data_IF_811282011505
#
_entry.id   IF_811282011505
#
_cell.length_a   1.000
_cell.length_b   1.000
_cell.length_c   1.000
_cell.angle_alpha   90.00
_cell.angle_beta   90.00
_cell.angle_gamma   90.00
#
_symmetry.space_group_name_H-M   'P 1'
#
loop_
_entity.id
_entity.type
_entity.pdbx_description
1 polymer ?
#
# COMPACT_ATOMS: atom_id res chain seq x y z
N UNK A 1 -44.71 -21.66 15.65
CA UNK A 1 -44.87 -22.64 14.48
C UNK A 1 -43.89 -21.43 13.11
N UNK A 2 -43.37 -22.41 12.78
CA UNK A 2 -42.19 -21.84 11.68
C UNK A 2 -42.17 -23.12 11.06
N UNK A 3 -42.16 -23.30 9.85
CA UNK A 3 -41.75 -24.60 9.48
C UNK A 3 -40.41 -25.03 9.26
N UNK A 4 -39.93 -25.97 9.07
CA UNK A 4 -38.94 -27.09 8.06
C UNK A 4 -39.02 -26.68 6.89
N UNK A 5 -38.16 -26.27 6.14
CA UNK A 5 -38.23 -26.24 4.44
C UNK A 5 -36.46 -27.11 4.20
N UNK A 6 -36.77 -28.55 4.15
CA UNK A 6 -35.65 -29.34 3.84
C UNK A 6 -35.39 -28.78 2.24
N UNK A 7 -34.00 -28.09 1.97
CA UNK A 7 -33.35 -27.29 0.51
C UNK A 7 -33.56 -29.29 -0.20
N UNK A 8 -34.31 -29.83 -1.35
CA UNK A 8 -33.77 -31.06 -2.26
C UNK A 8 -33.38 -30.12 -3.15
N UNK A 9 -31.67 -30.55 -2.62
CA UNK A 9 -30.72 -30.20 -3.91
C UNK A 9 -31.13 -31.27 -5.10
N UNK A 10 -31.92 -30.85 -6.05
CA UNK A 10 -32.09 -31.68 -7.55
C UNK A 10 -31.61 -30.77 -8.83
N UNK A 11 -30.77 -30.93 -9.32
CA UNK A 11 -30.51 -30.24 -10.87
C UNK A 11 -30.43 -28.62 -10.72
N UNK A 12 -29.36 -28.17 -11.66
CA UNK A 12 -29.37 -27.60 -12.44
C UNK A 12 -30.00 -25.90 -12.30
N UNK A 13 -28.97 -25.11 -13.10
CA UNK A 13 -28.72 -23.54 -13.04
C UNK A 13 -29.97 -23.28 -12.02
N UNK A 14 -29.68 -22.37 -10.98
CA UNK A 14 -30.32 -21.61 -10.58
C UNK A 14 -29.19 -20.29 -10.20
N UNK A 15 -29.33 -19.58 -10.98
CA UNK A 15 -29.07 -18.21 -10.98
C UNK A 15 -29.74 -17.75 -9.45
N UNK A 16 -29.49 -18.05 -8.69
CA UNK A 16 -30.22 -17.19 -7.23
C UNK A 16 -29.51 -15.80 -7.31
N UNK A 17 -30.15 -14.88 -8.17
CA UNK A 17 -30.17 -13.40 -7.39
C UNK A 17 -30.20 -13.62 -6.03
N UNK A 18 -28.93 -13.16 -5.21
CA UNK A 18 -29.25 -13.30 -3.99
C UNK A 18 -29.85 -12.50 -3.64
N UNK A 19 -31.21 -12.66 -2.21
CA UNK A 19 -32.00 -11.56 -2.43
C UNK A 19 -31.31 -10.54 -1.36
N UNK A 20 -31.29 -8.95 -2.29
CA UNK A 20 -30.76 -7.89 -1.69
C UNK A 20 -30.16 -7.34 -0.11
N UNK A 21 -29.33 -7.63 0.10
CA UNK A 21 -28.17 -6.56 1.40
C UNK A 21 -28.37 -7.51 2.39
N UNK A 22 -28.32 -8.93 2.81
CA UNK A 22 -27.70 -9.24 3.93
C UNK A 22 -26.25 -8.54 4.02
N UNK A 23 -26.15 -8.23 5.14
CA UNK A 23 -24.77 -7.67 6.24
C UNK A 23 -23.34 -8.50 5.65
N UNK A 24 -23.01 -9.07 4.86
CA UNK A 24 -22.05 -9.13 4.58
C UNK A 24 -20.71 -8.15 3.89
N UNK A 25 -19.92 -8.54 4.13
CA UNK A 25 -18.80 -7.40 3.79
C UNK A 25 -18.24 -7.46 2.51
N UNK A 26 -18.05 -6.32 1.51
CA UNK A 26 -18.06 -6.00 0.32
C UNK A 26 -16.52 -6.52 -0.19
N UNK A 27 -15.41 -6.77 0.87
CA UNK A 27 -14.01 -7.27 0.79
C UNK A 27 -14.18 -8.94 -0.22
N UNK A 28 -15.64 -9.72 0.76
CA UNK A 28 -15.62 -10.83 0.87
C UNK A 28 -16.54 -11.12 -0.46
N UNK A 29 -17.65 -10.19 -1.11
CA UNK A 29 -17.94 -10.35 -2.11
C UNK A 29 -17.44 -10.18 -3.76
N UNK A 30 -16.01 -8.91 -3.51
CA UNK A 30 -15.39 -9.04 -4.13
C UNK A 30 -14.36 -10.07 -4.34
N UNK A 31 -14.07 -10.64 -3.23
CA UNK A 31 -12.99 -11.95 -3.69
C UNK A 31 -14.07 -13.02 -3.85
N UNK A 32 -15.26 -13.78 -3.99
CA UNK A 32 -16.19 -14.16 -4.36
C UNK A 32 -16.37 -14.03 -6.41
N UNK A 33 -16.74 -13.03 -6.23
CA UNK A 33 -17.19 -12.79 -7.55
C UNK A 33 -16.25 -12.08 -8.85
N UNK A 34 -14.94 -11.28 -8.10
CA UNK A 34 -14.25 -11.01 -9.33
C UNK A 34 -13.01 -12.39 -9.29
N UNK A 35 -12.27 -11.90 -10.28
CA UNK A 35 -10.80 -12.82 -10.34
C UNK A 35 -9.61 -12.17 -11.16
N UNK A 36 -8.58 -13.04 -10.89
CA UNK A 36 -7.40 -12.50 -11.14
C UNK A 36 -7.15 -10.66 -10.81
N UNK A 37 -6.30 -10.28 -12.01
CA UNK A 37 -6.18 -8.58 -11.74
C UNK A 37 -7.10 -7.70 -11.51
N UNK A 38 -8.49 -7.84 -11.47
CA UNK A 38 -9.20 -7.34 -11.83
C UNK A 38 -9.68 -7.10 -10.01
N UNK A 39 -9.50 -8.45 -9.67
CA UNK A 39 -9.97 -8.67 -8.20
C UNK A 39 -8.94 -7.84 -7.54
N UNK A 40 -7.88 -7.90 -7.41
CA UNK A 40 -6.66 -7.44 -7.08
C UNK A 40 -6.97 -5.52 -7.16
N UNK A 41 -6.97 -5.29 -8.21
CA UNK A 41 -7.00 -4.00 -8.42
C UNK A 41 -8.43 -3.20 -7.58
N UNK A 42 -9.49 -4.13 -8.00
CA UNK A 42 -10.46 -3.59 -7.20
C UNK A 42 -10.44 -3.34 -5.24
N UNK A 43 -9.73 -4.61 -4.82
CA UNK A 43 -9.30 -4.98 -3.25
C UNK A 43 -8.67 -3.81 -2.93
N UNK A 44 -7.66 -4.13 -4.21
CA UNK A 44 -6.67 -2.42 -3.57
C UNK A 44 -7.38 -1.33 -3.15
N UNK A 45 -8.21 -1.14 -3.96
CA UNK A 45 -9.20 0.41 -3.99
C UNK A 45 -10.26 0.17 -2.60
N UNK A 46 -10.61 -0.68 -2.01
CA UNK A 46 -11.22 -0.72 -1.06
C UNK A 46 -10.92 -0.71 -0.27
N UNK A 47 -9.35 -0.61 0.25
CA UNK A 47 -8.19 -0.47 1.35
C UNK A 47 -8.31 0.52 1.76
N UNK A 48 -7.80 1.02 2.92
CA UNK A 48 -6.95 2.02 3.66
C UNK A 48 -5.97 2.53 3.19
N UNK A 49 -5.88 3.48 2.30
CA UNK A 49 -4.63 4.02 1.82
C UNK A 49 -3.80 3.77 2.35
N UNK A 50 -3.47 4.41 4.04
CA UNK A 50 -1.76 3.91 4.93
C UNK A 50 -1.89 2.71 4.64
N UNK A 51 -2.64 1.77 5.08
CA UNK A 51 -2.56 0.26 5.20
C UNK A 51 -1.84 0.03 3.82
N UNK A 52 -3.14 0.17 2.38
CA UNK A 52 -2.09 -0.48 1.32
C UNK A 52 -0.79 -0.03 0.97
N UNK A 53 -0.20 1.26 1.39
CA UNK A 53 1.06 1.21 0.92
C UNK A 53 1.80 0.71 2.26
N UNK A 54 1.84 0.79 3.61
CA UNK A 54 2.43 -0.31 4.48
C UNK A 54 2.38 -1.77 3.99
N UNK A 55 1.00 -2.06 3.22
CA UNK A 55 1.34 -3.83 2.60
C UNK A 55 2.48 -3.75 1.64
N UNK A 56 2.42 -2.50 0.74
CA UNK A 56 2.93 -2.45 -0.60
C UNK A 56 4.86 -2.71 0.20
N UNK A 57 4.94 -1.72 0.77
CA UNK A 57 6.20 -1.43 1.16
C UNK A 57 6.75 -2.75 1.89
N UNK A 58 6.42 -3.72 2.79
CA UNK A 58 6.56 -4.79 3.49
C UNK A 58 6.50 -6.40 2.34
N UNK A 59 5.42 -5.94 1.47
CA UNK A 59 5.74 -6.57 -0.02
C UNK A 59 7.22 -6.90 -0.70
N UNK A 60 6.94 -5.89 -0.90
CA UNK A 60 8.31 -5.56 -1.39
C UNK A 60 9.46 -5.65 -0.50
N UNK A 61 10.09 -5.67 0.85
CA UNK A 61 11.33 -5.95 1.34
C UNK A 61 10.94 -7.74 1.31
N UNK A 62 9.70 -8.10 1.83
CA UNK A 62 9.87 -9.87 1.97
C UNK A 62 9.57 -10.27 0.93
N UNK A 63 9.96 -10.12 -0.25
CA UNK A 63 10.13 -10.91 -1.56
C UNK A 63 11.55 -11.57 -1.62
N UNK A 64 11.60 -12.54 -2.38
CA UNK A 64 12.74 -13.14 -3.03
C UNK A 64 13.46 -12.69 -2.77
N UNK A 65 13.28 -11.53 -3.89
CA UNK A 65 14.49 -10.32 -4.38
C UNK A 65 13.82 -9.00 -3.95
N UNK A 66 14.29 -8.23 -3.01
CA UNK A 66 13.70 -6.87 -2.71
C UNK A 66 13.30 -5.66 -3.87
N UNK A 67 12.25 -5.24 -3.85
CA UNK A 67 11.91 -4.86 -4.93
C UNK A 67 11.87 -2.93 -4.59
N UNK A 68 12.94 -2.98 -5.03
CA UNK A 68 13.32 -1.49 -4.73
C UNK A 68 12.93 -0.11 -5.50
N UNK A 69 12.37 -0.50 -6.17
CA UNK A 69 11.63 0.17 -7.51
C UNK A 69 10.10 0.89 -7.12
N UNK A 70 9.76 -0.16 -6.39
CA UNK A 70 8.34 0.21 -5.81
C UNK A 70 8.45 0.89 -4.35
N UNK A 71 9.70 1.39 -3.86
CA UNK A 71 10.26 2.05 -2.50
C UNK A 71 10.35 3.44 -3.12
N UNK A 72 10.90 3.20 -3.95
CA UNK A 72 11.11 4.64 -4.86
C UNK A 72 10.09 5.01 -5.90
N UNK A 73 9.00 4.36 -6.12
CA UNK A 73 7.58 5.48 -6.27
C UNK A 73 6.88 5.51 -5.57
N UNK A 74 6.89 4.83 -4.76
CA UNK A 74 5.61 5.04 -3.38
C UNK A 74 6.44 6.64 -2.53
N UNK A 75 7.46 6.68 -2.16
CA UNK A 75 7.93 7.30 -1.31
C UNK A 75 8.22 8.97 -2.18
N UNK A 76 8.68 8.50 -3.30
CA UNK A 76 9.23 9.87 -3.70
C UNK A 76 8.01 10.74 -3.78
N UNK A 77 6.93 10.19 -4.38
CA UNK A 77 5.79 11.13 -4.94
C UNK A 77 4.61 11.58 -3.34
N UNK A 78 5.52 11.24 -2.22
CA UNK A 78 4.76 11.53 -0.60
C UNK A 78 5.33 12.84 -0.32
N UNK A 79 4.34 13.47 0.59
CA UNK A 79 4.63 14.93 1.80
C UNK A 79 5.29 13.70 2.79
N UNK A 80 6.63 14.89 3.25
CA UNK A 80 7.26 14.41 4.86
C UNK A 80 6.01 14.31 5.92
N UNK A 81 4.78 15.26 5.82
CA UNK A 81 4.00 14.10 6.74
C UNK A 81 3.49 13.05 6.66
N UNK A 82 3.10 12.58 5.10
CA UNK A 82 2.51 11.47 5.08
C UNK A 82 3.55 10.34 4.92
N UNK A 83 4.53 10.64 4.68
CA UNK A 83 5.93 9.50 4.93
C UNK A 83 6.21 9.52 6.27
N UNK A 84 5.66 10.18 7.88
CA UNK A 84 5.71 10.11 9.00
C UNK A 84 4.19 9.05 9.24
N UNK A 85 3.24 9.60 8.68
CA UNK A 85 1.97 9.09 8.73
C UNK A 85 2.59 7.09 8.46
N UNK A 86 2.83 6.85 7.66
CA UNK A 86 3.84 5.61 6.99
C UNK A 86 3.94 4.57 7.91
N UNK A 87 5.29 4.91 8.49
CA UNK A 87 6.41 4.75 9.26
C UNK A 87 5.22 4.34 10.86
N UNK A 88 4.43 5.45 11.26
CA UNK A 88 3.97 5.30 12.25
C UNK A 88 2.96 3.86 12.24
N UNK A 89 1.94 3.62 10.78
CA UNK A 89 1.43 3.09 10.98
C UNK A 89 1.57 1.91 10.37
N UNK A 90 3.23 1.75 9.91
CA UNK A 90 3.46 0.69 9.45
C UNK A 90 4.63 -0.03 10.35
N UNK A 91 4.90 0.35 12.07
CA UNK A 91 5.24 0.55 12.75
C UNK A 91 4.08 -0.37 13.78
N UNK A 92 2.74 0.46 13.75
CA UNK A 92 1.39 -0.15 14.84
C UNK A 92 1.24 -1.35 13.99
N UNK A 93 1.61 -1.87 12.26
CA UNK A 93 1.11 -2.94 11.83
C UNK A 93 2.00 -4.22 11.97
N UNK A 94 2.96 -4.09 11.49
CA UNK A 94 4.08 -4.94 11.92
C UNK A 94 5.03 -5.17 13.19
N UNK A 95 5.14 -4.20 13.98
CA UNK A 95 6.10 -4.50 15.08
C UNK A 95 7.18 -4.11 15.01
N UNK A 96 7.69 -3.15 14.65
CA UNK A 96 9.00 -2.75 13.70
C UNK A 96 9.23 -1.24 12.54
N UNK A 97 10.49 -1.01 13.11
CA UNK A 97 10.57 0.16 12.65
C UNK A 97 10.44 -0.13 10.76
N UNK A 98 9.97 0.65 9.73
CA UNK A 98 10.30 0.81 8.76
C UNK A 98 11.44 0.87 8.36
N UNK A 99 12.65 1.80 8.86
CA UNK A 99 14.23 2.07 9.01
C UNK A 99 14.39 1.09 9.25
N UNK A 100 14.52 0.19 9.90
CA UNK A 100 15.23 -0.91 9.93
C UNK A 100 15.10 -2.31 9.56
N UNK A 101 13.76 -2.34 9.33
CA UNK A 101 13.34 -2.93 7.78
C UNK A 101 13.72 -2.99 7.07
N UNK A 102 14.46 -1.35 6.48
CA UNK A 102 15.41 -1.22 5.08
C UNK A 102 16.51 -1.60 5.47
N UNK A 103 17.06 -1.51 6.53
CA UNK A 103 18.39 -2.21 6.60
C UNK A 103 18.93 -3.42 6.55
N UNK A 104 18.19 -4.27 7.42
CA UNK A 104 17.72 -5.67 7.07
C UNK A 104 17.74 -6.22 5.52
N UNK A 105 17.19 -5.88 5.00
CA UNK A 105 16.67 -6.72 3.54
C UNK A 105 17.68 -6.05 2.29
N UNK A 106 18.06 -5.11 2.27
CA UNK A 106 18.54 -3.84 1.37
C UNK A 106 19.97 -3.59 1.35
N UNK A 107 20.78 -3.51 -0.06
CA UNK A 107 22.12 -3.48 0.09
C UNK A 107 22.38 -2.20 0.29
N UNK A 108 23.60 -1.86 0.76
CA UNK A 108 24.10 -0.59 1.53
C UNK A 108 24.00 0.30 0.22
N UNK A 109 23.89 0.51 -0.95
CA UNK A 109 23.60 1.76 -1.95
C UNK A 109 22.44 2.36 -1.85
N UNK A 110 21.41 1.30 -2.10
CA UNK A 110 19.63 1.67 -1.65
C UNK A 110 19.37 2.30 -0.52
N UNK A 111 20.07 1.45 0.88
CA UNK A 111 19.88 1.83 2.10
C UNK A 111 20.39 3.47 2.46
N UNK A 112 20.96 3.92 2.13
CA UNK A 112 21.71 5.29 1.84
C UNK A 112 20.45 6.10 1.26
N UNK A 113 20.10 5.54 -0.07
CA UNK A 113 18.84 6.56 -1.06
C UNK A 113 17.28 6.31 -0.16
N UNK A 114 17.16 5.29 0.21
CA UNK A 114 15.60 5.09 1.12
C UNK A 114 16.24 6.02 2.66
N UNK A 115 17.29 6.21 3.45
CA UNK A 115 17.20 6.60 4.36
C UNK A 115 17.03 8.00 4.40
N UNK A 116 17.90 8.62 3.12
CA UNK A 116 17.26 9.95 3.09
C UNK A 116 15.82 10.25 2.61
N UNK A 117 15.16 9.49 2.26
CA UNK A 117 13.69 9.85 1.62
C UNK A 117 12.98 9.15 3.12
N UNK A 118 12.82 8.68 4.02
CA UNK A 118 12.77 8.79 5.10
C UNK A 118 13.10 9.29 6.21
N UNK A 119 14.33 9.80 6.03
CA UNK A 119 14.23 11.36 7.00
C UNK A 119 13.13 12.38 7.30
N UNK A 120 12.50 12.61 6.02
CA UNK A 120 11.47 13.82 6.10
C UNK A 120 12.16 15.12 6.34
N UNK A 121 12.94 15.65 5.63
CA UNK A 121 13.61 17.03 5.87
C UNK A 121 14.19 17.39 4.42
N UNK A 122 12.85 16.94 3.56
CA UNK A 122 12.50 17.41 2.92
C UNK A 122 12.34 18.95 2.65
N UNK A 123 12.29 20.07 2.55
CA UNK A 123 12.02 21.19 2.20
C UNK A 123 11.25 21.44 1.69
N UNK A 124 9.86 22.13 2.02
CA UNK A 124 8.63 21.96 1.11
C UNK A 124 8.10 23.66 1.77
N UNK A 125 9.03 24.48 1.80
CA UNK A 125 8.97 25.77 2.20
C UNK A 125 8.95 26.85 0.49
N UNK A 126 8.62 27.66 0.84
CA UNK A 126 8.77 28.66 -0.86
C UNK A 126 10.10 29.20 -1.28
N UNK A 127 9.86 29.02 -2.15
CA UNK A 127 11.20 29.01 -3.63
C UNK A 127 12.25 30.73 -3.16
N UNK A 128 13.04 29.87 -2.88
CA UNK A 128 13.81 31.09 -2.07
C UNK A 128 14.93 31.10 -4.13
N UNK A 129 14.56 32.39 -4.08
CA UNK A 129 15.55 32.86 -5.88
C UNK A 129 17.13 32.56 -5.48
N UNK A 130 17.22 32.89 -4.48
CA UNK A 130 18.83 32.97 -4.24
C UNK A 130 19.35 31.41 -3.88
N UNK A 131 18.58 30.86 -3.81
CA UNK A 131 19.44 29.16 -3.57
C UNK A 131 18.50 28.12 -4.82
N UNK A 132 18.19 29.08 -5.50
CA UNK A 132 18.05 28.27 -7.07
C UNK A 132 19.22 28.52 -7.60
N UNK A 133 19.50 29.62 -7.92
CA UNK A 133 20.87 30.03 -8.93
C UNK A 133 22.15 29.44 -8.01
N UNK A 134 21.92 29.00 -6.58
CA UNK A 134 23.37 28.30 -6.30
C UNK A 134 23.44 26.83 -6.70
N UNK A 135 21.84 26.02 -6.43
CA UNK A 135 22.09 24.81 -6.91
C UNK A 135 22.21 24.49 -8.14
N UNK A 136 21.98 25.05 -9.19
CA UNK A 136 21.53 25.13 -10.54
C UNK A 136 23.30 24.91 -10.95
N UNK A 137 23.65 26.16 -10.04
CA UNK A 137 25.80 25.66 -10.41
C UNK A 137 26.14 24.53 -10.00
N UNK A 138 25.94 24.24 -9.04
CA UNK A 138 26.61 22.97 -8.32
C UNK A 138 26.26 21.71 -9.68
N UNK A 139 24.90 21.49 -10.27
CA UNK A 139 24.25 20.37 -10.76
C UNK A 139 24.79 21.00 -12.85
N UNK A 140 25.61 22.29 -12.51
CA UNK A 140 26.06 22.45 -14.15
C UNK A 140 25.27 22.50 -14.95
N UNK A 141 24.39 23.29 -14.77
CA UNK A 141 23.03 23.39 -15.55
C UNK A 141 22.87 24.84 -15.89
#
# INVERSE_FOLDING_TARGET
MGRNLQCACVTGCLLVMKPVYCAQDLTSDVHEYLAGYLRDVTQAMLQEPLDFLSECLHGALTSVAPKVEIFVELLVGCSNIKIRQIKEYYHKKYDMELESAVRKELNKEYQSLLRILLSEKRDESEVDSSQVCSEAKVCNI
#
